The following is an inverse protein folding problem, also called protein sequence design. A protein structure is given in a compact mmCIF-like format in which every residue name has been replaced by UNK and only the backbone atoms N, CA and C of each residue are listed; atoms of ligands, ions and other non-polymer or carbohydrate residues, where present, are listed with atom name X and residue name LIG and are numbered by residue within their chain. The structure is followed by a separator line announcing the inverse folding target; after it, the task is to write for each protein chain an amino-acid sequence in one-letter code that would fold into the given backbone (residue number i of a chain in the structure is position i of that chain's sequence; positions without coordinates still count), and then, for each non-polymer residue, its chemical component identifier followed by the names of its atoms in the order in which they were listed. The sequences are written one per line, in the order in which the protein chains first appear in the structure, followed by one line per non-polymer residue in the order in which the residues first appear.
data_IF_935886566729
#
_entry.id   IF_935886566729
#
_cell.length_a   1.000
_cell.length_b   1.000
_cell.length_c   1.000
_cell.angle_alpha   90.00
_cell.angle_beta   90.00
_cell.angle_gamma   90.00
#
_symmetry.space_group_name_H-M   'P 1'
#
loop_
_entity.id
_entity.type
_entity.pdbx_description
1 polymer ?
#
# COMPACT_ATOMS: atom_id res chain seq x y z
N UNK A 1 17.32 6.87 -11.87
CA UNK A 1 16.46 5.74 -11.16
C UNK A 1 16.27 4.63 -11.96
N UNK A 2 15.80 3.74 -11.19
CA UNK A 2 15.83 1.73 -12.19
C UNK A 2 14.47 2.35 -12.98
N UNK A 3 14.40 1.99 -13.79
CA UNK A 3 13.28 1.64 -14.45
C UNK A 3 12.94 0.28 -14.99
N UNK A 4 11.38 0.72 -14.37
CA UNK A 4 10.73 -0.97 -14.42
C UNK A 4 10.63 -1.22 -15.55
N UNK A 5 10.76 -2.33 -16.25
CA UNK A 5 10.58 -3.57 -17.40
C UNK A 5 8.85 -3.81 -17.23
N UNK A 6 8.65 -5.09 -18.65
CA UNK A 6 7.33 -5.38 -18.51
C UNK A 6 7.08 -6.99 -17.73
N UNK A 7 8.44 -7.25 -16.92
CA UNK A 7 8.83 -8.36 -16.26
C UNK A 7 8.58 -7.67 -14.70
N UNK A 8 9.23 -6.66 -14.44
CA UNK A 8 8.49 -6.16 -13.23
C UNK A 8 7.30 -5.51 -13.06
N UNK A 9 6.62 -5.29 -14.06
CA UNK A 9 5.34 -4.26 -13.92
C UNK A 9 4.51 -5.98 -13.79
N UNK A 10 4.60 -7.10 -14.15
CA UNK A 10 3.94 -8.30 -14.11
C UNK A 10 3.78 -8.89 -12.91
N UNK A 11 5.30 -8.94 -12.44
CA UNK A 11 5.65 -8.81 -10.99
C UNK A 11 4.42 -8.49 -9.88
N UNK A 12 4.51 -6.87 -10.21
CA UNK A 12 3.27 -6.77 -9.75
C UNK A 12 2.04 -6.43 -9.95
N UNK A 13 1.62 -6.88 -10.58
CA UNK A 13 -0.06 -6.92 -11.29
C UNK A 13 -0.32 -8.58 -10.47
N UNK A 14 0.65 -9.23 -10.60
CA UNK A 14 0.57 -10.15 -9.78
C UNK A 14 0.40 -10.54 -8.50
N UNK A 15 0.96 -9.80 -7.98
CA UNK A 15 1.09 -9.26 -6.20
C UNK A 15 -0.77 -8.68 -6.02
N UNK A 16 -0.60 -7.80 -6.87
CA UNK A 16 -1.47 -6.76 -6.59
C UNK A 16 -3.12 -7.94 -6.78
N UNK A 17 -2.71 -8.72 -7.54
CA UNK A 17 -3.97 -9.70 -7.54
C UNK A 17 -4.17 -10.85 -6.58
N UNK A 18 -3.07 -11.49 -6.21
CA UNK A 18 -3.25 -11.74 -4.73
C UNK A 18 -3.59 -11.26 -3.92
N UNK A 19 -2.94 -10.04 -3.41
CA UNK A 19 -3.57 -9.53 -2.47
C UNK A 19 -5.00 -8.98 -2.07
N UNK A 20 -5.25 -8.35 -3.48
CA UNK A 20 -7.03 -8.40 -3.47
C UNK A 20 -7.66 -9.48 -2.78
N UNK A 21 -7.63 -10.85 -3.85
CA UNK A 21 -8.06 -12.01 -3.13
C UNK A 21 -8.08 -12.40 -1.63
N UNK A 22 -6.40 -11.90 -1.23
CA UNK A 22 -6.61 -12.10 0.31
C UNK A 22 -7.57 -11.24 1.02
N UNK A 23 -7.50 -10.08 0.93
CA UNK A 23 -8.72 -8.45 1.40
C UNK A 23 -9.99 -9.00 0.95
N UNK A 24 -10.04 -9.66 0.17
CA UNK A 24 -11.62 -10.26 -0.19
C UNK A 24 -12.07 -11.06 0.56
N UNK A 25 -11.40 -12.18 1.53
CA UNK A 25 -11.22 -13.32 1.98
C UNK A 25 -11.55 -12.87 3.21
N UNK A 26 -10.24 -12.10 3.70
CA UNK A 26 -10.34 -11.54 5.11
C UNK A 26 -12.02 -10.19 5.39
N UNK A 27 -12.35 -9.88 4.60
CA UNK A 27 -13.73 -9.28 4.56
C UNK A 27 -15.11 -10.08 4.69
N UNK A 28 -14.75 -11.10 4.06
CA UNK A 28 -15.95 -12.41 4.05
C UNK A 28 -15.82 -13.08 4.79
N UNK A 29 -15.08 -13.03 6.12
CA UNK A 29 -14.50 -13.99 7.20
C UNK A 29 -13.90 -14.81 7.16
N UNK A 30 -13.65 -15.92 5.93
CA UNK A 30 -13.20 -17.09 5.81
C UNK A 30 -11.77 -16.71 5.47
N UNK A 31 -11.23 -15.85 6.24
CA UNK A 31 -9.73 -15.10 6.36
C UNK A 31 -9.51 -15.03 7.70
N UNK A 32 -8.86 -15.20 8.93
CA UNK A 32 -8.58 -14.73 10.01
C UNK A 32 -8.09 -14.13 10.54
N UNK A 33 -8.16 -12.93 11.35
CA UNK A 33 -7.21 -11.79 11.60
C UNK A 33 -5.85 -11.98 11.57
N UNK A 34 -5.81 -13.08 12.50
CA UNK A 34 -4.40 -13.98 12.62
C UNK A 34 -3.60 -14.36 11.48
N UNK A 35 -4.42 -14.77 10.75
CA UNK A 35 -4.30 -15.21 9.59
C UNK A 35 -3.73 -14.03 8.57
N UNK A 36 -4.42 -13.66 8.57
CA UNK A 36 -4.21 -12.27 7.07
C UNK A 36 -2.83 -11.32 7.71
N UNK A 37 -2.82 -10.94 9.11
CA UNK A 37 -1.46 -10.25 9.73
C UNK A 37 -0.41 -10.18 9.15
N UNK A 38 0.20 -11.82 8.93
CA UNK A 38 1.29 -11.08 8.00
C UNK A 38 1.37 -11.21 6.11
N UNK A 39 0.15 -11.54 5.98
CA UNK A 39 -0.13 -11.31 4.59
C UNK A 39 -0.49 -9.00 4.23
N UNK A 40 -1.03 -9.12 4.97
CA UNK A 40 -0.82 -7.12 5.46
C UNK A 40 0.06 -6.73 5.79
N UNK A 41 1.18 -7.25 6.44
CA UNK A 41 2.48 -6.86 7.27
C UNK A 41 3.29 -6.58 5.69
N UNK A 42 3.80 -7.71 5.18
CA UNK A 42 4.32 -8.19 3.58
C UNK A 42 4.28 -7.00 2.36
N UNK A 43 2.80 -6.35 2.62
CA UNK A 43 2.37 -5.56 1.86
C UNK A 43 2.33 -3.72 2.80
N UNK A 44 2.91 -3.71 3.63
CA UNK A 44 3.11 -2.34 4.04
C UNK A 44 1.98 -1.96 5.40
N UNK A 45 1.06 -2.92 5.41
CA UNK A 45 -0.22 -2.51 5.52
C UNK A 45 -0.29 -3.07 7.31
N UNK A 46 -0.37 -2.07 7.66
CA UNK A 46 -0.58 -1.71 9.40
C UNK A 46 -2.13 -1.62 10.41
N UNK A 47 -2.84 -2.76 11.08
CA UNK A 47 -3.70 -1.68 11.72
C UNK A 47 -3.44 -1.37 12.76
N UNK A 48 -4.00 -0.09 12.68
CA UNK A 48 -4.30 0.68 14.10
C UNK A 48 -5.09 1.07 14.66
N UNK A 49 -5.02 1.58 15.85
CA UNK A 49 -6.80 1.18 16.47
C UNK A 49 -8.05 1.68 15.86
N UNK A 50 -7.76 2.44 14.99
CA UNK A 50 -9.09 3.25 14.09
C UNK A 50 -9.28 3.18 12.41
N UNK A 51 -7.57 2.61 12.03
CA UNK A 51 -8.31 2.94 10.55
C UNK A 51 -6.95 1.53 9.79
N UNK A 52 -6.46 1.43 8.95
CA UNK A 52 -5.15 1.20 8.85
C UNK A 52 -4.39 2.13 8.17
N UNK A 53 -2.99 1.87 8.39
CA UNK A 53 -2.11 2.58 7.96
C UNK A 53 -0.71 1.72 6.60
N UNK A 54 -0.85 2.48 5.84
CA UNK A 54 0.12 1.85 4.62
C UNK A 54 0.98 2.80 4.56
N UNK A 55 2.08 1.81 4.50
CA UNK A 55 3.71 2.22 4.19
C UNK A 55 4.00 1.86 3.09
N UNK A 56 4.50 2.84 1.97
CA UNK A 56 4.62 3.25 0.65
C UNK A 56 6.49 2.76 1.00
N UNK A 57 6.93 2.05 0.52
CA UNK A 57 8.61 2.08 0.34
C UNK A 57 9.50 2.83 -0.83
N UNK A 58 9.98 4.02 -0.45
CA UNK A 58 10.57 4.93 -1.26
C UNK A 58 12.48 4.74 -1.57
N UNK A 59 12.71 3.66 -2.34
CA UNK A 59 14.10 3.00 -2.37
C UNK A 59 15.19 4.31 -2.44
N UNK A 60 15.87 4.47 -1.25
CA UNK A 60 16.79 5.32 -1.36
C UNK A 60 16.15 6.73 -0.98
N UNK A 61 15.30 6.43 -0.67
CA UNK A 61 14.46 8.64 -0.62
C UNK A 61 14.28 8.65 -2.09
N UNK A 62 14.40 8.13 -3.01
CA UNK A 62 14.82 8.80 -4.31
C UNK A 62 13.25 9.12 -5.28
N UNK A 63 13.23 9.85 -5.46
CA UNK A 63 11.40 10.36 -5.96
C UNK A 63 11.83 11.12 -7.68
N UNK A 64 11.11 11.09 -8.45
CA UNK A 64 11.19 12.05 -9.46
C UNK A 64 9.32 12.93 -8.86
N UNK A 65 9.95 14.10 -9.38
CA UNK A 65 8.25 15.05 -9.36
C UNK A 65 7.13 14.47 -9.82
N UNK A 66 7.20 13.20 -10.65
CA UNK A 66 5.84 12.46 -11.20
C UNK A 66 5.21 11.73 -9.88
N UNK A 67 6.23 10.55 -9.96
CA UNK A 67 6.00 9.96 -8.35
C UNK A 67 5.42 10.69 -7.37
N UNK A 68 6.15 12.60 -7.01
CA UNK A 68 5.81 12.74 -5.85
C UNK A 68 3.62 13.42 -6.00
N UNK A 69 3.87 13.62 -7.41
CA UNK A 69 2.42 14.16 -7.36
C UNK A 69 1.54 12.87 -7.51
N UNK A 70 2.07 12.01 -7.86
CA UNK A 70 0.97 10.15 -7.43
C UNK A 70 1.04 9.81 -5.95
N UNK A 71 2.13 9.95 -5.23
CA UNK A 71 1.95 9.76 -3.95
C UNK A 71 1.01 11.57 -3.08
N UNK A 72 0.80 12.77 -3.68
CA UNK A 72 0.18 13.46 -3.79
C UNK A 72 -1.68 13.10 -3.53
N UNK A 73 -2.03 12.56 -4.91
CA UNK A 73 -2.38 11.98 -5.09
C UNK A 73 -3.57 10.75 -4.36
N UNK A 74 -2.58 9.61 -4.09
CA UNK A 74 -2.90 8.94 -3.06
C UNK A 74 -3.69 9.51 -1.74
N UNK A 75 -2.73 10.59 -0.92
CA UNK A 75 -2.77 11.45 -0.28
C UNK A 75 -4.41 11.72 -0.17
N UNK A 76 -4.81 12.51 -1.34
CA UNK A 76 -5.81 13.42 -1.68
C UNK A 76 -7.16 12.25 -1.38
N UNK A 77 -6.67 11.28 -2.65
CA UNK A 77 -8.15 10.30 -2.87
C UNK A 77 -8.24 9.33 -1.77
N UNK A 78 -7.83 9.25 -0.67
CA UNK A 78 -7.44 7.68 -0.02
C UNK A 78 -6.98 7.81 1.88
N UNK A 79 -6.60 8.69 1.86
CA UNK A 79 -6.54 9.56 2.94
C UNK A 79 -6.92 10.91 3.54
N UNK A 80 -6.64 11.63 4.30
CA UNK A 80 -6.96 12.61 4.06
C UNK A 80 -6.07 14.01 3.90
N UNK A 81 -5.42 14.37 2.58
CA UNK A 81 -4.82 15.17 2.15
C UNK A 81 -3.61 15.40 2.62
N UNK A 82 -3.16 14.29 3.25
CA UNK A 82 -1.60 14.48 3.80
C UNK A 82 -1.02 13.12 3.95
N UNK A 83 0.52 12.96 3.72
CA UNK A 83 1.55 11.67 4.11
C UNK A 83 2.48 12.58 4.85
N UNK A 84 2.87 11.61 5.83
CA UNK A 84 4.04 11.36 6.67
C UNK A 84 5.11 10.98 6.13
N UNK A 85 6.13 11.19 6.38
CA UNK A 85 7.79 11.03 5.50
C UNK A 85 8.20 9.91 6.93
N UNK A 86 8.82 8.73 6.89
CA UNK A 86 9.59 8.49 8.04
C UNK A 86 10.97 8.96 8.13
N UNK A 87 11.75 8.97 8.81
CA UNK A 87 12.99 8.75 9.55
C UNK A 87 14.10 7.71 8.63
N UNK A 88 12.86 6.62 7.95
CA UNK A 88 13.48 5.84 6.99
C UNK A 88 13.82 6.24 5.87
N UNK A 89 12.92 7.23 5.40
CA UNK A 89 12.30 7.73 3.60
C UNK A 89 11.76 7.91 3.01
N UNK A 90 10.64 6.32 3.70
CA UNK A 90 9.44 6.50 3.09
C UNK A 90 8.59 7.04 3.62
N UNK A 91 7.23 6.74 3.18
CA UNK A 91 5.90 8.09 3.24
C UNK A 91 4.79 6.81 4.13
N UNK A 92 4.07 7.10 4.72
CA UNK A 92 2.55 6.85 5.35
C UNK A 92 1.58 7.33 4.80
N UNK A 93 0.30 6.67 4.87
CA UNK A 93 -1.17 7.24 4.81
C UNK A 93 -1.49 6.30 6.52
N UNK A 94 -2.37 6.99 7.15
CA UNK A 94 -2.92 6.12 8.17
C UNK A 94 -4.21 6.48 8.38
N UNK A 95 -5.20 6.78 7.33
CA UNK A 95 -6.81 6.44 7.38
C UNK A 95 -7.31 5.37 6.04
N UNK A 96 -6.59 4.44 6.25
CA UNK A 96 -6.71 3.76 4.51
C UNK A 96 -7.47 2.89 4.97
N UNK A 97 -8.76 2.49 4.31
CA UNK A 97 -10.00 1.44 4.19
C UNK A 97 -9.54 0.46 3.85
N UNK A 98 -9.51 -1.31 4.45
CA UNK A 98 -8.90 -2.13 3.77
C UNK A 98 -9.42 -2.42 2.49
N UNK A 99 -10.70 -2.29 2.45
CA UNK A 99 -11.45 -2.28 0.61
C UNK A 99 -10.52 -2.01 -0.33
N UNK A 100 -10.16 -0.27 -0.36
CA UNK A 100 -9.62 0.09 -0.97
C UNK A 100 -7.76 -0.11 -1.36
N UNK A 101 -7.68 -0.74 -0.06
CA UNK A 101 -5.84 -1.32 -0.05
C UNK A 101 -5.40 -1.83 -1.82
N UNK A 102 -6.26 -2.99 -2.10
CA UNK A 102 -5.37 -3.59 -3.25
C UNK A 102 -5.47 -2.35 -4.39
N UNK A 103 -5.82 -1.50 -4.49
CA UNK A 103 -6.20 -0.34 -5.74
C UNK A 103 -5.13 0.77 -5.29
N UNK A 104 -4.78 0.98 -4.23
CA UNK A 104 -3.54 1.80 -4.25
C UNK A 104 -2.18 1.18 -4.69
N UNK A 105 -2.47 -0.04 -4.46
CA UNK A 105 -1.31 -0.89 -5.00
C UNK A 105 -0.93 -1.37 -6.58
N UNK A 106 -2.35 -1.00 -7.24
CA UNK A 106 -2.08 -1.57 -9.01
C UNK A 106 -1.47 -0.17 -9.53
#
# INVERSE_FOLDING_TARGET
MYKYDNYDQALVDARVTEFRDQVARRIAGTLTEDQFKPLRLKNGLYLQLHAYMLRVAIPYGTLSGAQMRLLGDIADKYDRGYGHFSTRQNIQYNWIKLEETPDILA
#
